data_IF_780088103470
#
_entry.id   IF_780088103470
#
_cell.length_a   1.000
_cell.length_b   1.000
_cell.length_c   1.000
_cell.angle_alpha   90.00
_cell.angle_beta   90.00
_cell.angle_gamma   90.00
#
_symmetry.space_group_name_H-M   'P 1'
#
loop_
_entity.id
_entity.type
_entity.pdbx_description
1 polymer ?
#
# COMPACT_ATOMS: atom_id res chain seq x y z
N UNK A 1 9.04 10.41 21.57
CA UNK A 1 7.92 9.76 20.31
C UNK A 1 7.41 8.74 20.09
N UNK A 2 6.46 9.64 20.19
CA UNK A 2 4.99 8.71 20.45
C UNK A 2 5.43 7.65 19.26
N UNK A 3 3.95 6.64 18.97
CA UNK A 3 4.00 5.45 18.07
C UNK A 3 3.72 5.96 16.64
N UNK A 4 2.44 7.49 16.68
CA UNK A 4 2.32 7.85 15.28
C UNK A 4 3.87 8.22 15.06
N UNK A 5 4.14 9.37 15.68
CA UNK A 5 5.54 9.88 14.94
C UNK A 5 6.40 8.46 14.02
N UNK A 6 6.68 7.27 14.98
CA UNK A 6 7.49 6.58 14.08
C UNK A 6 6.53 5.98 12.85
N UNK A 7 5.42 5.56 12.78
CA UNK A 7 4.36 5.18 11.37
C UNK A 7 4.85 6.20 10.64
N UNK A 8 4.42 7.58 10.69
CA UNK A 8 4.87 8.55 9.89
C UNK A 8 6.55 8.35 9.16
N UNK A 9 7.24 8.19 10.16
CA UNK A 9 8.52 8.38 9.51
C UNK A 9 8.86 6.85 8.17
N UNK A 10 8.80 5.57 8.63
CA UNK A 10 8.75 4.78 7.18
C UNK A 10 7.69 5.18 6.34
N UNK A 11 6.62 5.74 6.25
CA UNK A 11 5.64 6.12 5.31
C UNK A 11 6.23 6.90 4.72
N UNK A 12 6.68 8.40 5.14
CA UNK A 12 7.39 9.22 4.34
C UNK A 12 8.74 8.46 3.57
N UNK A 13 9.63 8.17 4.70
CA UNK A 13 10.86 7.68 3.81
C UNK A 13 10.46 6.77 2.37
N UNK A 14 9.17 5.40 2.69
CA UNK A 14 8.96 4.78 1.39
C UNK A 14 8.16 5.81 0.80
N UNK A 15 7.58 6.77 1.00
CA UNK A 15 6.32 7.63 0.13
C UNK A 15 8.21 8.46 -1.23
N UNK A 16 9.15 8.68 0.00
CA UNK A 16 9.61 9.58 -1.15
C UNK A 16 11.00 9.03 -1.70
N UNK A 17 10.72 7.66 -0.93
CA UNK A 17 12.29 6.22 -2.23
C UNK A 17 11.42 6.29 -3.34
N UNK A 18 10.12 6.05 -3.40
CA UNK A 18 9.06 6.23 -4.58
C UNK A 18 9.08 7.18 -5.73
N UNK A 19 8.62 8.20 -4.79
CA UNK A 19 9.26 9.43 -5.57
C UNK A 19 10.47 9.64 -6.44
N UNK A 20 11.63 9.53 -5.56
CA UNK A 20 12.80 9.46 -6.37
C UNK A 20 13.16 8.35 -7.28
N UNK A 21 12.90 7.08 -7.55
CA UNK A 21 12.29 6.56 -8.34
C UNK A 21 11.91 6.82 -10.01
N UNK A 22 10.66 7.61 -9.59
CA UNK A 22 9.69 8.08 -10.47
C UNK A 22 10.58 9.61 -11.23
N UNK A 23 11.17 10.09 -10.77
CA UNK A 23 11.73 11.18 -11.28
C UNK A 23 13.29 10.61 -11.84
N UNK A 24 14.00 9.75 -11.19
CA UNK A 24 14.91 9.17 -12.09
C UNK A 24 14.12 8.58 -13.16
N UNK A 25 13.42 7.93 -13.94
CA UNK A 25 12.72 7.12 -14.61
C UNK A 25 13.23 5.88 -14.66
N UNK A 26 13.05 5.16 -13.28
CA UNK A 26 13.24 4.01 -12.64
C UNK A 26 11.70 3.27 -12.76
N UNK A 27 11.79 2.12 -12.77
CA UNK A 27 10.55 1.62 -12.19
C UNK A 27 10.54 1.69 -11.00
N UNK A 28 8.92 1.88 -10.63
CA UNK A 28 8.53 2.35 -9.02
C UNK A 28 8.26 0.93 -8.88
N UNK A 29 8.68 0.52 -7.27
CA UNK A 29 8.98 -1.18 -6.94
C UNK A 29 9.24 -1.84 -7.72
N UNK A 30 10.24 -1.53 -8.64
CA UNK A 30 11.06 -2.82 -9.27
C UNK A 30 10.04 -2.93 -10.27
N UNK A 31 9.14 -2.66 -10.82
CA UNK A 31 7.78 -3.54 -11.79
C UNK A 31 6.97 -2.32 -12.40
N UNK A 32 6.48 -1.45 -12.30
CA UNK A 32 5.66 -0.25 -12.63
C UNK A 32 6.73 0.52 -13.27
N UNK A 33 6.24 0.27 -14.83
CA UNK A 33 6.98 1.98 -15.20
C UNK A 33 6.38 3.21 -14.57
N UNK A 34 6.63 4.27 -14.44
CA UNK A 34 6.78 5.79 -13.97
C UNK A 34 5.87 6.68 -14.93
N UNK A 35 5.86 6.42 -15.61
CA UNK A 35 5.06 7.37 -16.69
C UNK A 35 3.57 6.95 -16.63
N UNK A 36 3.23 5.67 -16.63
CA UNK A 36 2.04 4.80 -16.39
C UNK A 36 1.54 5.13 -14.78
N UNK A 37 2.23 5.38 -13.93
CA UNK A 37 1.91 5.10 -12.45
C UNK A 37 1.69 7.21 -12.02
N UNK A 38 0.69 6.55 -11.43
CA UNK A 38 0.81 8.61 -9.83
C UNK A 38 1.03 7.66 -8.65
N UNK A 39 2.00 8.47 -7.79
CA UNK A 39 1.98 8.11 -6.30
C UNK A 39 1.45 9.16 -5.56
N UNK A 40 0.75 8.91 -4.37
CA UNK A 40 0.07 9.50 -3.47
C UNK A 40 0.43 8.88 -2.24
N UNK A 41 0.42 9.67 -0.62
CA UNK A 41 0.80 9.17 -0.02
C UNK A 41 -0.65 9.78 0.65
N UNK A 42 -0.99 9.57 1.74
CA UNK A 42 -2.83 9.50 2.47
C UNK A 42 -3.74 9.46 1.94
N UNK A 43 -3.91 8.98 0.62
CA UNK A 43 -4.84 9.29 -0.16
C UNK A 43 -6.23 8.16 -0.14
N UNK A 44 -7.22 9.20 0.07
CA UNK A 44 -8.60 8.70 0.46
C UNK A 44 -9.72 8.11 -0.32
N UNK A 45 -10.26 7.06 -0.46
CA UNK A 45 -11.10 6.77 -1.37
C UNK A 45 -12.77 6.19 -0.91
N UNK A 46 -13.35 6.28 -1.10
CA UNK A 46 -14.97 6.43 -1.26
C UNK A 46 -15.16 4.78 -0.85
N UNK A 47 -15.48 4.60 0.51
CA UNK A 47 -16.08 3.23 0.58
C UNK A 47 -17.94 3.73 0.33
N UNK A 48 -18.15 2.65 -0.30
CA UNK A 48 -19.99 2.75 -0.75
C UNK A 48 -20.37 1.65 0.68
N UNK A 49 -19.68 0.47 1.09
CA UNK A 49 -20.28 0.34 2.29
C UNK A 49 -20.38 0.48 3.17
N UNK A 50 -19.05 1.41 3.84
CA UNK A 50 -19.26 2.05 4.74
C UNK A 50 -19.47 3.41 4.61
N UNK A 51 -20.47 3.84 3.86
CA UNK A 51 -20.59 5.38 3.42
C UNK A 51 -19.59 6.76 3.88
N UNK A 52 -18.48 6.13 4.00
CA UNK A 52 -17.09 7.10 4.09
C UNK A 52 -15.67 7.05 3.57
N UNK A 53 -14.83 7.32 3.95
CA UNK A 53 -13.44 7.61 3.45
C UNK A 53 -12.66 6.48 3.78
N UNK A 54 -12.14 5.81 3.09
CA UNK A 54 -10.99 4.89 3.36
C UNK A 54 -9.49 5.47 3.15
N UNK A 55 -8.49 6.14 3.99
CA UNK A 55 -7.55 6.16 3.66
C UNK A 55 -6.68 4.94 3.54
N UNK A 56 -5.13 5.28 3.26
CA UNK A 56 -4.38 4.15 2.82
C UNK A 56 -3.02 4.63 2.76
N UNK A 57 -1.95 4.30 3.33
CA UNK A 57 -0.81 5.06 3.71
C UNK A 57 -0.05 5.34 2.27
N UNK A 58 0.41 4.89 1.51
CA UNK A 58 1.05 4.81 0.10
C UNK A 58 0.30 4.10 -1.53
N UNK A 59 -0.06 4.60 -1.91
CA UNK A 59 -0.68 4.36 -3.09
C UNK A 59 -0.04 4.53 -4.49
N UNK A 60 -0.03 3.70 -5.27
CA UNK A 60 -0.04 3.97 -6.99
C UNK A 60 -0.77 3.77 -7.64
N UNK A 61 -1.38 4.31 -8.50
CA UNK A 61 -2.41 4.33 -9.58
C UNK A 61 -1.66 4.03 -10.96
N UNK A 62 -1.91 2.92 -11.40
CA UNK A 62 -1.12 2.40 -12.95
C UNK A 62 -2.86 2.69 -13.58
N UNK A 63 -2.36 3.60 -14.58
CA UNK A 63 -3.02 3.75 -15.95
C UNK A 63 -2.74 3.62 -16.97
N UNK A 64 -3.82 2.50 -18.05
CA UNK A 64 -3.28 2.31 -19.09
C UNK A 64 -3.46 3.27 -20.13
N UNK A 65 -2.65 3.22 -21.05
CA UNK A 65 -2.81 4.26 -22.38
C UNK A 65 -4.03 5.14 -22.90
N UNK A 66 -4.00 6.40 -22.36
CA UNK A 66 -5.28 6.95 -22.82
C UNK A 66 -6.77 6.77 -21.66
N UNK A 67 -6.34 6.12 -20.67
CA UNK A 67 -7.06 5.67 -19.48
C UNK A 67 -7.09 7.03 -18.55
N UNK A 68 -8.75 7.44 -18.63
CA UNK A 68 -9.04 8.43 -17.45
C UNK A 68 -8.60 7.76 -15.73
N UNK A 69 -9.21 6.96 -15.73
CA UNK A 69 -8.97 5.69 -14.67
C UNK A 69 -8.33 5.04 -14.59
N UNK A 70 -7.22 4.42 -13.23
CA UNK A 70 -6.69 3.09 -13.17
C UNK A 70 -7.19 2.11 -13.17
N UNK A 71 -6.41 1.41 -13.40
CA UNK A 71 -6.79 -0.25 -14.06
C UNK A 71 -6.35 -0.99 -13.07
N UNK A 72 -5.22 -0.30 -12.50
CA UNK A 72 -4.59 -1.08 -10.76
C UNK A 72 -4.28 -0.62 -9.80
N UNK A 73 -4.81 -0.49 -8.85
CA UNK A 73 -3.83 0.19 -7.73
C UNK A 73 -3.20 -0.73 -7.02
N UNK A 74 -1.69 0.08 -6.58
CA UNK A 74 -1.41 -0.57 -5.59
C UNK A 74 -0.69 -0.27 -4.17
N UNK A 75 -1.49 -0.68 -3.36
CA UNK A 75 -1.99 -0.23 -1.95
C UNK A 75 -0.92 -0.81 -1.24
N UNK A 76 0.29 0.43 -0.44
CA UNK A 76 1.09 -0.34 0.28
C UNK A 76 0.71 0.35 1.87
N UNK A 77 0.48 -0.93 2.68
CA UNK A 77 -0.11 -0.16 4.47
C UNK A 77 1.29 -0.58 4.90
N UNK A 78 1.93 0.78 5.34
CA UNK A 78 3.25 0.47 6.09
C UNK A 78 2.50 0.39 7.86
N UNK A 79 3.97 -0.35 8.23
CA UNK A 79 3.87 -0.61 9.91
C UNK A 79 5.27 -0.52 10.64
N UNK A 80 5.26 0.21 11.50
CA UNK A 80 6.29 0.43 12.07
C UNK A 80 6.17 0.34 13.65
N UNK A 81 5.98 -0.64 14.30
CA UNK A 81 5.97 -0.95 15.39
C UNK A 81 6.73 -2.06 15.93
N UNK A 82 7.34 -1.70 17.09
CA UNK A 82 7.96 -2.72 18.34
C UNK A 82 7.77 -3.79 17.77
N UNK A 83 6.28 -4.18 18.12
CA UNK A 83 6.06 -5.52 17.99
C UNK A 83 5.77 -6.19 16.77
N UNK A 84 5.58 -7.43 16.14
CA UNK A 84 5.51 -8.32 15.25
C UNK A 84 4.06 -8.06 14.48
N UNK A 85 3.56 -7.91 13.14
CA UNK A 85 2.58 -8.27 12.53
C UNK A 85 2.03 -9.22 12.74
N UNK A 86 0.22 -9.03 13.14
CA UNK A 86 -0.87 -9.79 13.85
C UNK A 86 -1.26 -10.59 12.30
N UNK A 87 -1.49 -12.09 12.43
CA UNK A 87 -2.49 -12.51 11.31
C UNK A 87 -3.38 -11.70 11.01
N UNK A 88 -4.35 -11.32 12.10
CA UNK A 88 -5.72 -10.68 12.25
C UNK A 88 -4.80 -9.08 10.83
N UNK A 89 -4.24 -8.35 11.46
CA UNK A 89 -3.69 -7.72 10.79
C UNK A 89 -3.65 -7.23 9.03
N UNK A 90 -3.27 -8.44 8.74
CA UNK A 90 -2.92 -8.99 7.50
C UNK A 90 -4.56 -9.49 6.67
N UNK A 91 -4.97 -9.97 7.65
CA UNK A 91 -6.72 -10.27 7.01
C UNK A 91 -7.18 -9.11 6.92
N UNK A 92 -7.25 -8.29 7.67
CA UNK A 92 -8.10 -7.14 7.83
C UNK A 92 -8.04 -6.35 6.43
N UNK A 93 -6.36 -6.44 6.52
CA UNK A 93 -5.71 -5.51 5.10
C UNK A 93 -5.73 -5.86 3.93
N UNK A 94 -6.21 -7.25 3.67
CA UNK A 94 -6.44 -7.90 2.64
C UNK A 94 -7.95 -8.03 2.57
N UNK A 95 -8.64 -7.95 3.20
CA UNK A 95 -10.30 -8.10 3.08
C UNK A 95 -10.84 -6.65 2.62
N UNK A 96 -9.99 -5.69 3.61
CA UNK A 96 -10.67 -4.09 3.27
C UNK A 96 -9.60 -3.85 1.76
N UNK A 97 -8.49 -3.93 1.54
CA UNK A 97 -8.47 -3.70 -0.31
C UNK A 97 -9.30 -4.34 -1.39
N UNK A 98 -9.95 -5.22 -0.78
CA UNK A 98 -10.27 -6.46 -1.76
C UNK A 98 -11.83 -5.93 -1.65
N UNK A 99 -12.36 -5.57 -0.89
CA UNK A 99 -13.74 -4.78 -0.86
C UNK A 99 -13.95 -3.69 -1.47
N UNK A 100 -12.71 -2.80 -1.76
CA UNK A 100 -12.40 -1.34 -2.09
C UNK A 100 -12.50 -1.37 -3.30
N UNK A 101 -11.51 -2.62 -3.83
CA UNK A 101 -10.79 -2.15 -5.40
C UNK A 101 -11.11 -3.76 -6.30
N UNK A 102 -12.30 -4.45 -6.01
CA UNK A 102 -12.77 -5.35 -6.92
C UNK A 102 -11.49 -6.11 -7.81
N UNK A 103 -10.61 -6.82 -7.50
CA UNK A 103 -9.86 -7.51 -8.61
C UNK A 103 -8.78 -6.28 -9.21
N UNK A 104 -8.92 -5.19 -8.85
CA UNK A 104 -8.32 -4.11 -9.41
C UNK A 104 -6.87 -3.91 -8.10
N UNK A 105 -6.61 -4.48 -7.60
CA UNK A 105 -5.75 -4.32 -6.32
C UNK A 105 -4.47 -5.07 -6.09
N UNK A 106 -3.59 -4.81 -5.93
CA UNK A 106 -2.41 -5.84 -5.33
C UNK A 106 -1.85 -4.97 -3.85
N UNK A 107 -1.83 -5.35 -2.74
CA UNK A 107 -1.76 -5.15 -1.56
C UNK A 107 -0.31 -5.60 -1.07
N UNK A 108 0.16 -4.71 -0.27
CA UNK A 108 1.70 -4.63 -0.10
C UNK A 108 2.02 -4.37 1.62
N UNK A 109 2.57 -5.05 2.41
CA UNK A 109 2.69 -4.75 3.97
C UNK A 109 4.03 -3.99 3.49
N UNK A 110 4.33 -3.05 4.52
CA UNK A 110 5.65 -2.30 4.03
C UNK A 110 6.27 -2.72 5.74
N UNK A 111 6.85 -3.28 6.49
CA UNK A 111 7.12 -3.58 7.77
C UNK A 111 8.33 -3.26 8.12
N UNK A 112 9.14 -2.26 9.41
CA UNK A 112 10.09 -2.35 9.92
C UNK A 112 10.21 -3.56 10.72
N UNK A 113 9.60 -4.32 11.08
CA UNK A 113 9.76 -5.30 12.12
C UNK A 113 9.08 -6.68 11.42
N UNK A 114 9.62 -7.91 12.32
CA UNK A 114 9.06 -8.99 11.28
C UNK A 114 7.71 -9.17 11.97
N UNK A 115 7.11 -9.92 10.82
CA UNK A 115 6.10 -10.57 10.61
C UNK A 115 5.51 -11.75 11.75
N UNK A 116 4.69 -12.31 12.34
CA UNK A 116 4.69 -13.11 13.40
C UNK A 116 4.37 -14.23 12.18
N UNK A 117 4.75 -15.99 12.73
CA UNK A 117 4.62 -16.95 11.84
C UNK A 117 3.10 -17.42 11.15
N UNK A 118 2.24 -17.24 11.86
CA UNK A 118 0.93 -16.78 10.97
C UNK A 118 0.74 -15.70 10.25
N UNK A 119 0.76 -14.36 10.30
CA UNK A 119 1.13 -13.49 10.00
C UNK A 119 1.78 -14.00 8.88
N UNK A 120 3.19 -14.04 8.41
CA UNK A 120 3.83 -14.35 6.81
C UNK A 120 3.16 -15.74 6.34
N UNK A 121 2.98 -16.45 6.88
CA UNK A 121 1.94 -18.04 6.15
C UNK A 121 0.70 -17.26 5.03
N UNK A 122 0.21 -16.45 6.14
CA UNK A 122 -1.00 -15.53 5.09
C UNK A 122 -0.62 -14.66 4.50
N UNK A 123 0.33 -13.70 4.35
CA UNK A 123 0.48 -12.86 3.39
C UNK A 123 1.40 -13.88 2.36
N UNK A 124 1.68 -14.72 2.44
CA UNK A 124 2.58 -15.79 1.26
C UNK A 124 1.25 -16.18 0.50
N UNK A 125 0.68 -16.98 0.88
CA UNK A 125 -0.62 -17.53 0.73
C UNK A 125 -1.51 -16.41 -0.02
N UNK A 126 -1.63 -15.36 0.49
CA UNK A 126 -2.58 -14.63 -0.23
C UNK A 126 -1.86 -13.74 -1.44
N UNK A 127 -0.44 -13.90 -1.79
CA UNK A 127 0.22 -12.81 -2.27
C UNK A 127 0.94 -12.29 -2.52
N UNK A 128 0.62 -11.59 -1.28
CA UNK A 128 0.18 -9.94 -0.92
C UNK A 128 2.32 -10.12 -0.62
#
# INVERSE_FOLDING_TARGET
MGSVDKGNKLEDAFYEYLLYQKKLGHLLFGVYPPENCKVFKKKSYYCKEREADVEFDVVIELYAQGRREPHLHVIFECKNHSGNVSETHVNDFSSKIGRMFPHAVKGILVVSSRLQSGADKVARNRKM
#
